data_IF_132581846301
#
_entry.id   IF_132581846301
#
_cell.length_a   1.000
_cell.length_b   1.000
_cell.length_c   1.000
_cell.angle_alpha   90.00
_cell.angle_beta   90.00
_cell.angle_gamma   90.00
#
_symmetry.space_group_name_H-M   'P 1'
#
loop_
_entity.id
_entity.type
_entity.pdbx_description
1 polymer ?
#
# COMPACT_ATOMS: atom_id res chain seq x y z
N UNK A 1 10.80 -0.60 -15.28
CA UNK A 1 9.96 0.59 -13.65
C UNK A 1 10.94 1.53 -13.85
N UNK A 2 10.20 2.73 -13.56
CA UNK A 2 11.45 3.83 -13.37
C UNK A 2 11.23 3.66 -11.70
N UNK A 3 12.57 3.61 -11.21
CA UNK A 3 12.86 3.60 -9.16
C UNK A 3 12.20 4.70 -8.77
N UNK A 4 11.60 5.46 -9.64
CA UNK A 4 10.29 6.41 -8.23
C UNK A 4 9.47 5.95 -8.34
N UNK A 5 8.63 5.05 -9.03
CA UNK A 5 7.73 4.31 -9.74
C UNK A 5 7.74 3.28 -8.09
N UNK A 6 9.14 2.35 -8.75
CA UNK A 6 8.84 1.30 -7.45
C UNK A 6 9.39 2.14 -5.83
N UNK A 7 9.85 3.31 -5.31
CA UNK A 7 9.85 3.69 -3.96
C UNK A 7 8.35 4.14 -3.78
N UNK A 8 7.47 4.21 -4.82
CA UNK A 8 6.61 5.17 -4.35
C UNK A 8 5.89 3.95 -4.15
N UNK A 9 5.64 2.99 -4.54
CA UNK A 9 4.88 1.31 -4.47
C UNK A 9 5.36 0.64 -3.18
N UNK A 10 6.75 1.24 -2.51
CA UNK A 10 7.52 0.57 -1.42
C UNK A 10 6.54 1.83 -0.05
N UNK A 11 6.17 3.27 -0.55
CA UNK A 11 5.89 4.07 0.21
C UNK A 11 4.50 4.11 0.42
N UNK A 12 3.56 3.89 -0.42
CA UNK A 12 1.87 2.95 -0.53
C UNK A 12 1.92 2.01 0.41
N UNK A 13 2.90 0.92 1.10
CA UNK A 13 2.99 -0.13 2.15
C UNK A 13 3.15 0.43 3.13
N UNK A 14 3.72 1.53 3.18
CA UNK A 14 4.13 2.59 4.80
C UNK A 14 3.22 1.71 6.02
N UNK A 15 1.97 2.69 5.64
CA UNK A 15 0.86 2.49 6.59
C UNK A 15 0.97 1.28 6.82
N UNK A 16 0.51 0.13 6.13
CA UNK A 16 0.60 -0.92 6.75
C UNK A 16 1.65 -1.57 7.36
N UNK A 17 2.95 -1.86 7.14
CA UNK A 17 3.82 -1.91 7.60
C UNK A 17 4.05 -1.08 9.44
N UNK A 18 3.74 -0.25 9.32
CA UNK A 18 2.91 0.26 10.70
C UNK A 18 1.78 0.07 11.40
N UNK A 19 0.87 -0.05 10.67
CA UNK A 19 0.18 -1.15 11.59
C UNK A 19 0.58 -2.27 11.82
N UNK A 20 0.93 -3.49 10.99
CA UNK A 20 1.28 -4.44 11.51
C UNK A 20 2.32 -4.23 12.45
N UNK A 21 3.34 -3.59 12.54
CA UNK A 21 4.28 -3.57 13.78
C UNK A 21 3.73 -2.99 15.30
N UNK A 22 2.82 -1.85 15.15
CA UNK A 22 2.53 -1.69 16.34
C UNK A 22 0.94 -3.16 17.00
N UNK A 23 0.35 -3.42 15.46
CA UNK A 23 -0.12 -4.65 16.26
C UNK A 23 0.24 -5.82 17.12
N UNK A 24 1.83 -6.01 16.31
CA UNK A 24 2.71 -7.26 17.15
C UNK A 24 2.95 -7.27 18.34
N UNK A 25 3.27 -5.58 17.99
CA UNK A 25 3.71 -5.05 19.59
C UNK A 25 3.52 -3.27 20.12
N UNK A 26 2.57 -4.12 21.01
CA UNK A 26 1.28 -2.99 21.50
C UNK A 26 2.12 -1.95 21.94
N UNK A 27 3.60 -2.34 23.02
CA UNK A 27 4.20 -1.32 23.43
C UNK A 27 5.24 0.07 22.44
N UNK A 28 4.60 -0.35 20.88
CA UNK A 28 5.28 0.87 19.92
C UNK A 28 4.02 1.85 19.53
N UNK A 29 3.01 1.54 20.12
CA UNK A 29 1.70 2.12 19.84
C UNK A 29 2.15 3.22 19.91
N UNK A 30 1.55 4.01 18.77
CA UNK A 30 1.66 5.96 18.66
C UNK A 30 0.42 6.18 17.28
N UNK A 31 -0.05 7.15 17.47
CA UNK A 31 -1.34 7.68 17.19
C UNK A 31 -0.42 8.68 16.02
N UNK A 32 0.51 9.27 16.31
CA UNK A 32 1.37 10.56 15.54
C UNK A 32 2.41 9.96 14.03
N UNK A 33 2.74 8.67 15.16
CA UNK A 33 3.31 7.95 13.88
C UNK A 33 2.55 7.04 12.59
N UNK A 34 1.30 6.47 12.73
CA UNK A 34 0.28 6.12 12.43
C UNK A 34 -0.02 7.37 11.11
N UNK A 35 -0.42 8.08 11.85
CA UNK A 35 -0.83 9.04 11.00
C UNK A 35 -0.11 10.07 10.10
N UNK A 36 1.24 10.12 10.48
CA UNK A 36 2.23 10.34 9.17
C UNK A 36 2.71 9.38 8.45
N UNK A 37 2.57 8.13 8.83
CA UNK A 37 3.10 6.59 7.95
C UNK A 37 1.97 7.04 6.80
N UNK A 38 0.48 7.53 7.33
CA UNK A 38 -0.85 7.28 6.47
C UNK A 38 -0.81 8.72 5.59
N UNK A 39 -0.57 9.76 6.00
CA UNK A 39 -0.01 10.71 4.71
C UNK A 39 0.71 10.21 4.20
N UNK A 40 2.34 10.01 4.65
CA UNK A 40 3.68 9.47 3.36
C UNK A 40 3.00 8.22 2.29
N UNK A 41 1.53 7.12 3.31
CA UNK A 41 1.29 6.61 1.97
C UNK A 41 0.08 7.06 0.58
N UNK A 42 -0.68 7.55 1.53
CA UNK A 42 -1.72 8.68 0.69
C UNK A 42 -0.97 9.51 -0.71
N UNK A 43 0.29 10.37 0.10
CA UNK A 43 1.23 11.07 -1.24
C UNK A 43 1.55 10.12 -1.72
N UNK A 44 1.98 8.57 -1.81
CA UNK A 44 2.64 7.70 -2.65
C UNK A 44 1.58 7.04 -3.39
N UNK A 45 0.46 6.96 -3.24
CA UNK A 45 -0.97 6.41 -3.55
C UNK A 45 -1.34 7.43 -4.80
N UNK A 46 -1.48 8.94 -4.34
CA UNK A 46 -1.61 9.69 -5.54
C UNK A 46 -0.85 10.29 -6.39
N UNK A 47 0.70 9.95 -6.09
CA UNK A 47 1.62 10.50 -6.86
C UNK A 47 1.74 8.75 -7.78
N UNK A 48 1.15 7.61 -7.92
CA UNK A 48 1.06 5.96 -8.80
C UNK A 48 -0.32 6.90 -9.51
N UNK A 49 -1.60 7.27 -8.63
CA UNK A 49 -2.80 7.52 -9.19
C UNK A 49 -1.95 8.20 -10.56
N UNK A 50 -1.44 9.67 -10.52
CA UNK A 50 -1.38 10.66 -10.75
C UNK A 50 -0.19 9.98 -12.60
N UNK A 51 0.43 9.18 -12.09
CA UNK A 51 1.31 8.31 -13.14
C UNK A 51 0.88 7.60 -14.02
N UNK A 52 -0.45 6.93 -13.37
CA UNK A 52 -1.56 5.92 -14.32
C UNK A 52 -2.36 6.78 -15.26
N UNK A 53 -2.56 7.85 -14.34
CA UNK A 53 -3.37 8.96 -15.22
C UNK A 53 -2.88 9.01 -16.93
N UNK A 54 -1.67 9.66 -16.43
CA UNK A 54 -0.58 10.10 -17.62
C UNK A 54 -0.20 8.56 -18.45
N UNK A 55 -0.08 7.32 -18.21
CA UNK A 55 -0.20 6.35 -18.88
C UNK A 55 1.70 5.53 -18.73
N UNK A 56 2.33 6.92 -17.91
CA UNK A 56 3.53 5.96 -17.60
C UNK A 56 3.92 4.83 -16.45
N UNK A 57 2.25 4.36 -15.68
CA UNK A 57 2.27 3.26 -14.96
C UNK A 57 1.01 2.99 -15.52
N UNK A 58 1.30 1.75 -15.23
CA UNK A 58 0.38 0.43 -15.88
C UNK A 58 0.98 -1.47 -15.32
N UNK A 59 -0.36 -1.87 -14.81
CA UNK A 59 -0.01 -3.14 -14.47
C UNK A 59 1.26 -4.11 -15.27
N UNK A 60 0.97 -3.89 -16.70
CA UNK A 60 1.63 -4.24 -17.67
C UNK A 60 3.37 -3.80 -17.39
N UNK A 61 3.43 -2.25 -17.13
CA UNK A 61 4.66 -1.42 -17.16
C UNK A 61 5.32 -2.11 -15.39
N UNK A 62 4.43 -2.67 -14.66
CA UNK A 62 4.98 -3.37 -13.37
C UNK A 62 5.94 -4.77 -14.14
N UNK A 63 5.42 -5.40 -15.09
CA UNK A 63 6.06 -6.54 -15.56
C UNK A 63 7.12 -6.78 -16.27
N UNK A 64 7.29 -5.29 -17.27
CA UNK A 64 8.65 -4.50 -17.37
C UNK A 64 10.27 -4.72 -17.09
N UNK A 65 10.14 -5.22 -15.75
CA UNK A 65 10.90 -6.23 -14.73
C UNK A 65 10.66 -6.82 -13.80
N UNK A 66 10.46 -8.51 -14.00
CA UNK A 66 9.47 -9.97 -13.65
C UNK A 66 10.58 -9.94 -12.35
N UNK A 67 11.76 -9.90 -12.21
CA UNK A 67 12.31 -9.93 -11.28
C UNK A 67 12.05 -9.09 -10.22
N UNK A 68 11.70 -7.66 -10.10
CA UNK A 68 11.46 -7.09 -9.07
C UNK A 68 9.65 -6.86 -9.08
N UNK A 69 9.03 -7.03 -9.93
CA UNK A 69 7.82 -7.00 -9.86
C UNK A 69 6.78 -8.23 -9.15
N UNK A 70 7.33 -9.84 -9.76
CA UNK A 70 6.71 -10.71 -8.88
C UNK A 70 7.50 -11.11 -7.44
N UNK A 71 8.39 -10.75 -6.68
CA UNK A 71 8.98 -10.98 -5.97
C UNK A 71 7.85 -9.82 -4.97
N UNK A 72 7.70 -9.06 -5.33
CA UNK A 72 6.89 -7.71 -4.87
C UNK A 72 5.53 -8.26 -4.60
N UNK A 73 4.79 -8.46 -5.36
CA UNK A 73 3.25 -8.97 -5.44
C UNK A 73 3.08 -10.35 -4.77
N UNK A 74 4.01 -10.88 -4.75
CA UNK A 74 3.86 -12.12 -3.34
C UNK A 74 4.23 -11.76 -1.67
N UNK A 75 4.92 -10.26 -1.58
CA UNK A 75 5.56 -9.52 -0.89
C UNK A 75 3.95 -9.13 0.05
N UNK A 76 3.30 -8.06 -1.05
CA UNK A 76 1.89 -7.50 -0.83
C UNK A 76 1.09 -8.05 -0.68
N UNK A 77 1.19 -9.24 -1.47
CA UNK A 77 0.00 -10.56 -1.14
C UNK A 77 0.05 -11.13 0.22
N UNK A 78 1.07 -11.31 1.02
CA UNK A 78 1.52 -12.08 1.90
C UNK A 78 1.34 -10.81 3.80
N UNK A 79 0.95 -9.69 3.47
CA UNK A 79 1.50 -8.50 3.69
C UNK A 79 -0.53 -8.21 4.05
N UNK A 80 -0.99 -8.33 3.11
CA UNK A 80 -2.80 -8.48 2.97
C UNK A 80 -3.17 -9.43 3.70
N UNK A 81 -2.66 -10.54 3.50
CA UNK A 81 -3.24 -12.20 4.40
C UNK A 81 -3.05 -11.64 5.69
N UNK A 82 -1.70 -11.24 6.12
CA UNK A 82 -1.78 -10.78 8.02
C UNK A 82 -2.70 -9.46 8.24
N UNK A 83 -2.45 -8.77 7.32
CA UNK A 83 -3.94 -7.79 8.41
C UNK A 83 -5.12 -8.61 8.33
N UNK A 84 -5.17 -8.84 7.07
CA UNK A 84 -7.05 -9.27 7.34
C UNK A 84 -7.19 -10.82 8.23
N UNK A 85 -5.93 -11.54 8.84
CA UNK A 85 -5.85 -12.28 9.96
C UNK A 85 -6.16 -11.21 11.36
N UNK A 86 -5.03 -10.68 11.06
CA UNK A 86 -4.88 -9.77 12.23
C UNK A 86 -6.69 -8.63 12.63
N UNK A 87 -7.00 -8.48 11.68
CA UNK A 87 -8.65 -8.24 11.65
C UNK A 87 -9.66 -8.85 12.52
N UNK A 88 -9.18 -10.12 11.94
CA UNK A 88 -10.53 -11.07 12.50
C UNK A 88 -10.37 -11.03 13.71
N UNK A 89 -8.89 -11.48 14.12
CA UNK A 89 -8.74 -11.36 15.41
C UNK A 89 -8.92 -10.53 16.30
N UNK A 90 -9.21 -8.96 16.05
CA UNK A 90 -9.45 -7.56 16.63
C UNK A 90 -8.34 -7.15 17.16
N UNK A 91 -7.04 -7.67 16.05
CA UNK A 91 -5.86 -7.21 16.87
C UNK A 91 -4.73 -6.12 16.23
N UNK A 92 -5.78 -5.71 15.03
CA UNK A 92 -5.41 -4.88 13.85
C UNK A 92 -5.27 -3.33 14.45
N UNK A 93 -4.51 -2.74 14.59
CA UNK A 93 -3.89 -1.51 15.20
C UNK A 93 -4.37 -0.41 14.07
N UNK A 94 -5.50 0.36 14.61
CA UNK A 94 -6.19 1.29 13.63
C UNK A 94 -6.89 0.67 12.63
N UNK A 95 -7.59 -0.64 12.38
CA UNK A 95 -7.86 -1.56 11.72
C UNK A 95 -9.11 -0.81 10.60
N UNK A 96 -9.87 0.15 10.97
CA UNK A 96 -10.82 1.00 9.99
C UNK A 96 -10.11 1.96 8.95
N UNK A 97 -9.30 2.65 9.97
CA UNK A 97 -8.65 3.56 8.79
C UNK A 97 -7.55 2.94 7.84
N UNK A 98 -6.65 1.88 8.72
CA UNK A 98 -6.03 1.17 7.59
C UNK A 98 -6.77 0.63 6.34
N UNK A 99 -8.19 0.23 6.27
CA UNK A 99 -9.05 -0.55 5.58
C UNK A 99 -9.63 0.50 4.78
N UNK A 100 -9.60 1.95 5.23
CA UNK A 100 -10.82 2.61 4.32
C UNK A 100 -9.44 3.26 3.60
N UNK A 101 -7.93 3.28 3.96
CA UNK A 101 -6.81 3.56 3.30
C UNK A 101 -7.03 3.26 2.08
N UNK A 102 -6.74 1.81 2.37
CA UNK A 102 -6.50 0.36 1.07
C UNK A 102 -7.39 0.42 0.15
N UNK A 103 -9.10 0.43 0.75
CA UNK A 103 -9.90 0.64 -0.03
C UNK A 103 -9.96 1.72 -1.01
N UNK A 104 -10.42 2.82 -0.67
CA UNK A 104 -10.11 3.90 -1.87
C UNK A 104 -8.97 4.24 -2.28
N UNK A 105 -7.96 3.52 -1.85
CA UNK A 105 -6.60 3.58 -2.75
C UNK A 105 -6.71 2.62 -3.92
N UNK A 106 -7.48 1.56 -3.67
CA UNK A 106 -7.75 0.31 -4.60
C UNK A 106 -8.90 0.80 -5.84
N UNK A 107 -9.72 1.46 -4.97
CA UNK A 107 -10.96 2.46 -6.19
C UNK A 107 -10.24 3.19 -7.19
N UNK A 108 -9.20 3.74 -6.86
CA UNK A 108 -8.84 4.54 -7.27
C UNK A 108 -7.89 4.14 -8.35
N UNK A 109 -6.39 3.40 -8.16
CA UNK A 109 -6.16 2.05 -8.77
C UNK A 109 -6.83 1.49 -9.93
N UNK A 110 -8.23 0.67 -9.85
CA UNK A 110 -9.11 0.14 -10.19
C UNK A 110 -9.77 0.82 -11.71
N UNK A 111 -10.32 2.50 -11.27
CA UNK A 111 -11.04 3.56 -11.92
C UNK A 111 -9.96 3.60 -12.92
N UNK A 112 -8.85 4.08 -12.74
CA UNK A 112 -7.53 4.43 -13.80
C UNK A 112 -6.98 3.58 -14.87
N UNK A 113 -6.98 2.38 -14.22
CA UNK A 113 -6.59 0.98 -14.89
C UNK A 113 -7.66 0.94 -16.22
N UNK A 114 -9.08 1.17 -15.89
CA UNK A 114 -10.12 0.65 -16.41
C UNK A 114 -10.08 1.61 -18.28
N UNK A 115 -9.09 2.84 -17.96
CA UNK A 115 -9.13 4.04 -18.95
C UNK A 115 -7.90 3.54 -19.70
N UNK A 116 -7.69 2.64 -20.13
CA UNK A 116 -6.63 2.55 -21.46
C UNK A 116 -7.39 1.05 -22.12
#
# INVERSE_FOLDING_TARGET
>A
MNTRIFVAELLQDLPLWVALVMSIYPETQNENIFYISLGIGTGATLFLLKEMKRGEYSFETLFNKPSEAVPFLIYSFLLLMILIVLTFQDRLYMGSLLWIYIVAGSIGEIFLMKRK
#
